data_IF_667514150073
#
_entry.id   IF_667514150073
#
_cell.length_a   1.000
_cell.length_b   1.000
_cell.length_c   1.000
_cell.angle_alpha   90.00
_cell.angle_beta   90.00
_cell.angle_gamma   90.00
#
_symmetry.space_group_name_H-M   'P 1'
#
loop_
_entity.id
_entity.type
_entity.pdbx_description
1 polymer ?
#
# COMPACT_ATOMS: atom_id res chain seq x y z
N UNK A 1 7.23 6.61 5.42
CA UNK A 1 7.06 7.81 4.14
C UNK A 1 7.27 8.88 4.24
N UNK A 2 7.94 9.61 4.85
CA UNK A 2 8.49 11.16 5.61
C UNK A 2 9.36 11.60 4.07
N UNK A 3 10.31 10.85 3.45
CA UNK A 3 11.04 11.46 2.16
C UNK A 3 10.32 11.64 0.94
N UNK A 4 9.21 10.92 0.40
CA UNK A 4 8.21 11.16 -0.24
C UNK A 4 7.14 12.27 -0.04
N UNK A 5 6.90 12.19 0.85
CA UNK A 5 6.13 13.51 1.32
C UNK A 5 6.83 14.77 1.41
N UNK A 6 8.43 14.85 1.61
CA UNK A 6 9.17 15.96 1.34
C UNK A 6 9.03 16.78 0.68
N UNK A 7 9.11 15.74 -0.43
CA UNK A 7 9.23 16.10 -1.72
C UNK A 7 7.64 16.71 -2.44
N UNK A 8 7.14 16.04 -1.93
CA UNK A 8 5.25 16.73 -2.23
C UNK A 8 5.19 17.85 -1.72
N UNK A 9 5.32 18.23 -0.37
CA UNK A 9 5.20 19.49 0.20
C UNK A 9 6.16 20.66 -0.57
N UNK A 10 7.68 20.01 -1.07
CA UNK A 10 7.79 21.15 -1.48
C UNK A 10 7.48 21.46 -2.84
N UNK A 11 6.70 20.69 -3.53
CA UNK A 11 6.07 20.55 -5.10
C UNK A 11 4.52 21.59 -4.99
N UNK A 12 4.11 21.32 -3.66
CA UNK A 12 2.92 22.13 -3.85
C UNK A 12 2.92 23.46 -3.05
N UNK A 13 4.31 23.61 -2.47
CA UNK A 13 4.42 25.23 -1.46
C UNK A 13 4.14 25.29 -0.47
N UNK A 14 3.72 24.15 0.54
CA UNK A 14 3.12 23.62 1.78
C UNK A 14 4.36 24.20 2.32
N UNK A 15 4.70 24.37 3.79
CA UNK A 15 5.19 25.10 4.95
C UNK A 15 5.65 23.07 5.11
N UNK A 16 7.04 23.43 5.44
CA UNK A 16 7.92 22.01 5.28
C UNK A 16 7.73 21.46 7.40
N UNK A 17 7.33 22.99 8.62
CA UNK A 17 7.12 22.40 9.54
C UNK A 17 5.95 21.61 9.74
N UNK A 18 4.78 21.56 8.73
CA UNK A 18 3.98 20.43 9.06
C UNK A 18 4.26 19.18 9.07
N UNK A 19 5.40 18.62 8.17
CA UNK A 19 5.84 17.71 8.23
C UNK A 19 6.15 16.70 9.46
N UNK A 20 6.80 18.09 10.71
CA UNK A 20 7.06 17.32 12.10
C UNK A 20 5.78 16.79 12.52
N UNK A 21 4.67 17.31 12.16
CA UNK A 21 3.35 16.69 13.29
C UNK A 21 3.03 15.44 11.99
N UNK A 22 3.26 15.32 11.16
CA UNK A 22 2.97 13.82 10.21
C UNK A 22 3.99 13.09 10.83
N UNK A 23 5.49 13.57 11.15
CA UNK A 23 6.70 12.44 11.56
C UNK A 23 5.76 11.83 12.77
N UNK A 24 5.21 12.56 14.08
CA UNK A 24 4.83 11.75 15.05
C UNK A 24 3.61 10.65 14.99
N UNK A 25 3.42 10.65 13.52
CA UNK A 25 1.95 9.19 13.73
C UNK A 25 2.83 8.62 12.24
N UNK A 26 4.09 8.87 11.60
CA UNK A 26 4.38 8.07 10.77
C UNK A 26 4.47 6.41 10.91
N UNK A 27 4.95 6.30 11.99
CA UNK A 27 5.32 5.15 12.49
C UNK A 27 3.92 4.15 12.48
N UNK A 28 2.69 4.42 12.97
CA UNK A 28 1.70 4.29 12.76
C UNK A 28 1.06 4.05 11.55
N UNK A 29 0.72 4.43 10.63
CA UNK A 29 0.72 4.97 9.32
C UNK A 29 1.46 3.89 8.16
N UNK A 30 3.06 3.60 8.17
CA UNK A 30 3.17 3.01 7.69
C UNK A 30 3.24 1.55 8.34
N UNK A 31 3.34 0.87 9.32
CA UNK A 31 2.60 -0.44 9.70
C UNK A 31 0.88 -0.54 9.21
N UNK A 32 0.43 0.41 8.89
CA UNK A 32 -1.23 0.52 8.59
C UNK A 32 -1.09 0.29 7.27
N UNK A 33 -0.40 0.86 6.15
CA UNK A 33 0.27 1.00 4.67
C UNK A 33 1.10 0.04 4.42
N UNK A 34 1.49 -1.29 4.74
CA UNK A 34 2.22 -2.24 4.07
C UNK A 34 1.20 -3.39 4.20
N UNK A 35 0.41 -3.80 4.91
CA UNK A 35 -0.67 -4.74 4.81
C UNK A 35 -1.62 -4.43 3.33
N UNK A 36 -2.01 -3.03 3.30
CA UNK A 36 -2.68 -2.82 2.54
C UNK A 36 -1.98 -2.84 1.04
N UNK A 37 -0.42 -2.89 0.93
CA UNK A 37 -0.20 -2.40 -0.13
C UNK A 37 0.40 -3.74 -0.97
N UNK A 38 0.43 -4.86 0.15
CA UNK A 38 0.20 -6.08 0.27
C UNK A 38 -1.15 -7.20 -0.65
N UNK A 39 -2.02 -6.47 -0.15
CA UNK A 39 -3.76 -6.63 -0.04
C UNK A 39 -4.24 -6.51 -1.63
N UNK A 40 -3.75 -5.13 -1.79
CA UNK A 40 -3.71 -4.49 -3.73
C UNK A 40 -2.76 -5.91 -4.42
N UNK A 41 -1.93 -5.61 -4.09
CA UNK A 41 -1.18 -6.54 -4.89
C UNK A 41 -1.54 -7.94 -5.00
N UNK A 42 -2.36 -8.55 -4.24
CA UNK A 42 -2.83 -9.89 -4.24
C UNK A 42 -4.30 -9.57 -5.03
N UNK A 43 -5.20 -8.86 -4.72
CA UNK A 43 -6.51 -8.31 -5.25
C UNK A 43 -5.79 -7.86 -6.53
N UNK A 44 -4.94 -7.37 -6.71
CA UNK A 44 -4.11 -6.87 -8.52
C UNK A 44 -3.92 -8.19 -9.37
N UNK A 45 -3.16 -8.94 -8.69
CA UNK A 45 -3.10 -10.40 -9.32
C UNK A 45 -4.35 -11.38 -9.63
N UNK A 46 -5.21 -11.65 -8.82
CA UNK A 46 -6.67 -12.21 -8.79
C UNK A 46 -6.95 -11.81 -10.34
N UNK A 47 -7.29 -10.38 -9.83
CA UNK A 47 -7.91 -9.32 -11.25
C UNK A 47 -7.49 -9.77 -12.70
N UNK A 48 -6.20 -9.30 -12.90
CA UNK A 48 -5.02 -9.76 -13.84
C UNK A 48 -5.55 -11.09 -14.18
N UNK A 49 -5.13 -12.21 -13.45
CA UNK A 49 -5.44 -13.59 -13.39
C UNK A 49 -6.73 -14.00 -14.13
N UNK A 50 -8.06 -13.00 -13.66
CA UNK A 50 -8.82 -13.62 -14.52
C UNK A 50 -9.30 -12.70 -15.92
N UNK A 51 -8.63 -11.39 -15.78
CA UNK A 51 -8.88 -10.82 -17.53
C UNK A 51 -7.80 -11.52 -18.34
N UNK A 52 -6.89 -12.38 -17.96
CA UNK A 52 -6.32 -12.83 -18.98
C UNK A 52 -6.39 -14.41 -19.06
N UNK A 53 -7.31 -14.96 -18.29
CA UNK A 53 -8.18 -16.11 -18.46
C UNK A 53 -7.39 -17.23 -17.95
N UNK A 54 -6.36 -16.96 -17.06
CA UNK A 54 -5.63 -18.00 -16.17
C UNK A 54 -5.84 -18.10 -14.90
N UNK A 55 -7.19 -17.65 -14.22
CA UNK A 55 -7.09 -17.81 -12.91
C UNK A 55 -7.75 -19.11 -12.31
N UNK A 56 -6.57 -19.83 -11.91
CA UNK A 56 -6.89 -21.09 -11.12
C UNK A 56 -7.64 -21.36 -10.30
N UNK A 57 -8.74 -22.07 -10.02
CA UNK A 57 -9.74 -22.51 -9.11
C UNK A 57 -8.66 -23.06 -7.75
N UNK A 58 -8.76 -22.84 -6.67
CA UNK A 58 -7.85 -22.90 -5.25
C UNK A 58 -8.14 -24.17 -5.45
N UNK A 59 -7.06 -25.43 -5.07
CA UNK A 59 -6.90 -26.60 -4.90
C UNK A 59 -7.44 -26.62 -3.35
N UNK A 60 -8.51 -27.27 -3.03
CA UNK A 60 -9.11 -27.74 -1.93
C UNK A 60 -8.44 -28.95 -1.55
N UNK A 61 -7.11 -28.78 -1.06
CA UNK A 61 -6.54 -29.82 -0.14
C UNK A 61 -6.98 -29.52 1.07
N UNK A 62 -7.84 -29.27 2.19
CA UNK A 62 -7.92 -29.12 3.15
C UNK A 62 -8.77 -30.46 2.99
N UNK A 63 -7.44 -31.76 3.27
CA UNK A 63 -7.88 -32.79 4.39
C UNK A 63 -8.58 -32.50 5.64
N UNK A 64 -9.83 -32.40 6.11
CA UNK A 64 -10.16 -32.47 7.06
C UNK A 64 -9.57 -34.08 8.10
#
# INVERSE_FOLDING_TARGET
ALIVMTMVFTAVGLPMEGIALVAGVDRILDMARTPLNILGDAVGAVVVSQSEGELVAPETSVSA
#
